data_IF_219527145141
#
_entry.id   IF_219527145141
#
_cell.length_a   1.000
_cell.length_b   1.000
_cell.length_c   1.000
_cell.angle_alpha   90.00
_cell.angle_beta   90.00
_cell.angle_gamma   90.00
#
_symmetry.space_group_name_H-M   'P 1'
#
loop_
_entity.id
_entity.type
_entity.pdbx_description
1 polymer ?
#
# COMPACT_ATOMS: atom_id res chain seq x y z
N UNK A 1 -12.46 -5.47 -4.52
CA UNK A 1 -10.77 -4.90 -5.51
C UNK A 1 -10.34 -3.72 -5.29
N UNK A 2 -9.05 -4.20 -4.28
CA UNK A 2 -8.33 -2.66 -3.83
C UNK A 2 -7.95 -1.58 -4.72
N UNK A 3 -7.78 -2.40 -6.14
CA UNK A 3 -7.35 -2.02 -7.14
C UNK A 3 -8.43 -0.57 -7.71
N UNK A 4 -9.44 -0.67 -7.55
CA UNK A 4 -10.97 0.13 -8.09
C UNK A 4 -11.10 1.33 -6.86
N UNK A 5 -10.83 0.59 -5.60
CA UNK A 5 -11.08 1.39 -4.48
C UNK A 5 -10.77 3.32 -4.43
N UNK A 6 -11.39 4.23 -4.52
CA UNK A 6 -11.39 5.70 -4.72
C UNK A 6 -10.53 6.02 -3.12
N UNK A 7 -11.06 5.63 -2.63
CA UNK A 7 -10.28 5.74 -1.39
C UNK A 7 -9.03 5.69 -0.51
N UNK A 8 -8.28 4.74 -1.50
CA UNK A 8 -7.08 4.23 -1.28
C UNK A 8 -5.90 4.97 -2.48
N UNK A 9 -4.74 6.02 -2.07
CA UNK A 9 -3.92 6.28 -2.60
C UNK A 9 -2.93 5.46 -3.26
N UNK A 10 -2.80 5.93 -4.51
CA UNK A 10 -2.13 5.37 -5.40
C UNK A 10 -0.20 6.18 -5.22
N UNK A 11 0.43 5.09 -5.54
CA UNK A 11 1.71 5.78 -5.66
C UNK A 11 2.53 5.41 -6.61
N UNK A 12 3.04 5.76 -7.54
CA UNK A 12 4.22 5.20 -8.48
C UNK A 12 5.87 5.46 -8.32
N UNK A 13 5.98 6.16 -6.80
CA UNK A 13 7.46 6.25 -6.33
C UNK A 13 8.10 4.78 -6.07
N UNK A 14 7.35 3.66 -5.72
CA UNK A 14 8.04 2.35 -5.20
C UNK A 14 7.57 1.30 -6.03
N UNK A 15 8.51 0.48 -6.75
CA UNK A 15 8.45 -0.45 -7.47
C UNK A 15 8.09 -1.64 -6.91
N UNK A 16 7.33 -2.24 -6.64
CA UNK A 16 7.09 -3.99 -6.57
C UNK A 16 8.46 -4.58 -6.49
N UNK A 17 8.79 -5.27 -5.54
CA UNK A 17 9.94 -6.23 -5.69
C UNK A 17 9.75 -7.57 -6.27
N UNK A 18 8.74 -7.94 -6.66
CA UNK A 18 7.86 -9.52 -6.91
C UNK A 18 7.70 -9.26 -8.52
N UNK A 19 7.33 -7.86 -8.92
CA UNK A 19 6.73 -7.82 -10.18
C UNK A 19 7.42 -6.25 -10.86
N UNK A 20 8.63 -5.90 -10.56
CA UNK A 20 8.78 -4.52 -10.55
C UNK A 20 7.94 -3.53 -11.07
N UNK A 21 6.54 -3.73 -10.68
CA UNK A 21 5.72 -2.56 -11.47
C UNK A 21 5.94 -1.60 -10.51
N UNK A 22 5.85 0.06 -11.13
CA UNK A 22 5.90 0.95 -10.10
C UNK A 22 4.56 1.40 -9.93
N UNK A 23 3.22 0.84 -10.20
CA UNK A 23 2.31 1.36 -9.42
C UNK A 23 1.92 0.43 -8.43
N UNK A 24 1.74 1.01 -7.49
CA UNK A 24 1.27 0.13 -6.06
C UNK A 24 0.14 1.53 -5.26
N UNK A 25 -0.81 0.82 -4.78
CA UNK A 25 -1.97 1.14 -3.40
C UNK A 25 -1.31 1.42 -2.54
N UNK A 26 -1.59 2.79 -1.22
CA UNK A 26 -1.21 2.19 -0.27
C UNK A 26 -2.22 3.34 0.50
N UNK A 27 -2.29 2.49 1.81
CA UNK A 27 -2.75 3.48 3.24
C UNK A 27 -2.29 3.22 4.68
N UNK A 28 -3.03 4.11 5.26
CA UNK A 28 -2.21 4.25 6.61
C UNK A 28 -3.20 3.14 7.35
N UNK A 29 -2.58 1.87 8.43
CA UNK A 29 -2.99 1.32 8.87
C UNK A 29 -3.42 2.04 10.11
N UNK A 30 -5.19 1.41 10.13
CA UNK A 30 -5.19 2.51 11.95
C UNK A 30 -5.44 1.64 12.62
N UNK A 31 -3.99 1.66 13.50
CA UNK A 31 -3.73 1.46 15.00
C UNK A 31 -4.83 2.02 15.16
N UNK A 32 -5.84 1.51 16.44
CA UNK A 32 -6.66 1.34 17.69
C UNK A 32 -5.75 1.70 18.58
N UNK A 33 -5.61 3.10 18.85
CA UNK A 33 -5.59 3.57 20.17
C UNK A 33 -4.03 3.89 20.87
N UNK A 34 -3.51 2.86 20.72
CA UNK A 34 -2.38 2.80 22.01
C UNK A 34 -0.89 2.53 21.69
N UNK A 35 -0.96 2.05 20.45
CA UNK A 35 0.43 2.57 19.31
C UNK A 35 0.77 3.03 18.44
N UNK A 36 1.49 4.95 18.37
CA UNK A 36 1.42 5.64 17.54
C UNK A 36 2.75 5.52 16.19
N UNK A 37 2.79 4.35 16.03
CA UNK A 37 3.47 3.86 14.52
C UNK A 37 2.56 4.31 13.60
N UNK A 38 2.42 5.18 12.48
CA UNK A 38 1.86 5.48 11.72
C UNK A 38 2.60 4.34 10.43
N UNK A 39 2.24 3.65 9.93
CA UNK A 39 2.74 2.65 9.62
C UNK A 39 1.71 2.69 8.11
N UNK A 40 2.57 2.88 6.79
CA UNK A 40 1.83 2.75 6.17
C UNK A 40 2.07 1.16 5.15
N UNK A 41 1.11 0.60 4.96
CA UNK A 41 1.08 -0.73 4.02
C UNK A 41 0.75 -0.10 2.78
N UNK A 42 1.57 -1.16 1.78
CA UNK A 42 1.66 -0.52 0.36
C UNK A 42 1.29 -2.20 -0.32
N UNK A 43 0.37 -1.70 -1.32
CA UNK A 43 0.18 -3.04 -1.72
C UNK A 43 -0.05 -2.63 -3.24
N UNK A 44 0.67 -3.53 -3.96
CA UNK A 44 1.17 -3.41 -5.94
C UNK A 44 -0.33 -3.98 -6.33
N UNK A 45 -0.56 -3.05 -7.45
CA UNK A 45 -2.11 -3.17 -8.09
C UNK A 45 -1.93 -4.08 -9.52
N UNK A 46 -0.25 -4.53 -9.72
CA UNK A 46 -0.37 -5.80 -10.73
C UNK A 46 -0.58 -7.03 -10.11
N UNK A 47 0.44 -7.55 -9.28
CA UNK A 47 0.34 -8.43 -8.18
C UNK A 47 -0.04 -9.24 -7.05
N UNK A 48 -0.28 -8.17 -6.19
CA UNK A 48 -1.43 -7.72 -5.01
C UNK A 48 -0.26 -8.36 -4.09
N UNK A 49 1.16 -8.04 -4.27
CA UNK A 49 2.04 -8.53 -3.26
C UNK A 49 1.97 -6.84 -1.77
N UNK A 50 2.28 -7.68 -1.07
CA UNK A 50 1.72 -6.18 -0.07
C UNK A 50 3.07 -6.08 1.29
N UNK A 51 3.22 -5.12 1.52
CA UNK A 51 5.02 -4.75 2.19
C UNK A 51 4.36 -3.78 3.37
N UNK A 52 5.14 -3.29 4.00
CA UNK A 52 5.25 -2.17 4.88
C UNK A 52 6.08 -1.27 4.24
N UNK A 53 6.06 0.14 4.43
CA UNK A 53 7.05 1.11 4.42
C UNK A 53 7.45 1.60 5.60
#
# INVERSE_FOLDING_TARGET
DFKHDPTLQRSDRRACERCHNREAVFFQADKAREAASLSLVFVCTHCGHEWLG
#
